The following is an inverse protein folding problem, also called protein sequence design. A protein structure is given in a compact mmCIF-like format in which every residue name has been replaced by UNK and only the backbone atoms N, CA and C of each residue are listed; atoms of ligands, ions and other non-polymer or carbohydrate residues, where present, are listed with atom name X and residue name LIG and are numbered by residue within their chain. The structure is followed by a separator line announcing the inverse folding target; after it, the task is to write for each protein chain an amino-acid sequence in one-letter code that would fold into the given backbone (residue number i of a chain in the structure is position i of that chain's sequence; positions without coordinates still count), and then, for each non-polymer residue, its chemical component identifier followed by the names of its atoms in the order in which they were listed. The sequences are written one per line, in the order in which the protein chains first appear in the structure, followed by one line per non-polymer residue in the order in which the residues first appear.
data_IF_027285429975
#
_entry.id   IF_027285429975
#
_cell.length_a   1.000
_cell.length_b   1.000
_cell.length_c   1.000
_cell.angle_alpha   90.00
_cell.angle_beta   90.00
_cell.angle_gamma   90.00
#
_symmetry.space_group_name_H-M   'P 1'
#
loop_
_entity.id
_entity.type
_entity.pdbx_description
1 polymer ?
#
# COMPACT_ATOMS: atom_id res chain seq x y z
N UNK A 1 26.10 41.83 -22.83
CA UNK A 1 26.46 40.17 -22.33
C UNK A 1 26.34 39.76 -21.64
N UNK A 2 24.82 39.17 -20.42
CA UNK A 2 24.99 38.91 -18.81
C UNK A 2 24.92 37.72 -19.41
N UNK A 3 25.51 36.87 -18.89
CA UNK A 3 25.64 35.21 -18.29
C UNK A 3 24.70 35.20 -17.17
N UNK A 4 23.50 33.99 -17.86
CA UNK A 4 22.82 33.33 -17.06
C UNK A 4 23.39 32.59 -16.11
N UNK A 5 23.11 32.52 -14.87
CA UNK A 5 23.59 31.82 -14.09
C UNK A 5 23.02 30.54 -14.08
N UNK A 6 24.00 29.65 -14.18
CA UNK A 6 24.01 28.18 -14.43
C UNK A 6 23.41 27.49 -13.12
N UNK A 7 21.64 26.70 -13.35
CA UNK A 7 21.05 26.05 -12.26
C UNK A 7 21.87 25.07 -11.88
N UNK A 8 22.22 24.98 -10.61
CA UNK A 8 22.68 23.90 -10.19
C UNK A 8 22.33 22.68 -10.26
N UNK A 9 21.66 21.81 -11.06
CA UNK A 9 21.18 20.29 -10.47
C UNK A 9 21.71 20.25 -8.93
N UNK A 10 20.22 20.07 -8.31
CA UNK A 10 20.59 19.84 -6.52
C UNK A 10 20.90 18.20 -6.17
N UNK A 11 22.51 17.66 -5.29
CA UNK A 11 22.98 16.64 -5.53
C UNK A 11 21.68 15.73 -4.97
N UNK A 12 21.87 14.81 -5.25
CA UNK A 12 20.64 13.50 -5.02
C UNK A 12 20.11 13.22 -3.37
N UNK A 13 21.13 13.77 -2.11
CA UNK A 13 20.74 13.82 -0.74
C UNK A 13 19.67 15.01 -0.87
N UNK A 14 20.83 16.26 -1.49
CA UNK A 14 19.10 17.61 -1.17
C UNK A 14 17.69 17.34 -1.95
N UNK A 15 17.82 16.37 -3.10
CA UNK A 15 16.28 16.42 -3.67
C UNK A 15 15.96 15.09 -2.90
N UNK A 16 16.15 14.22 -2.31
CA UNK A 16 15.54 13.39 -1.17
C UNK A 16 15.45 14.28 0.13
N UNK A 17 16.19 15.39 0.24
CA UNK A 17 15.81 15.74 1.67
C UNK A 17 14.52 16.96 1.33
N UNK A 18 14.46 17.55 0.19
CA UNK A 18 13.40 18.32 -0.18
C UNK A 18 11.90 17.46 -0.37
N UNK A 19 12.14 16.32 -0.87
CA UNK A 19 11.06 15.71 -1.22
C UNK A 19 10.72 15.21 0.66
N UNK A 20 11.11 14.37 1.28
CA UNK A 20 10.77 13.93 2.75
C UNK A 20 10.29 15.27 3.48
N UNK A 21 10.64 16.86 3.03
CA UNK A 21 10.08 17.92 3.60
C UNK A 21 8.80 18.45 3.44
N UNK A 22 8.45 18.48 1.68
CA UNK A 22 6.89 18.26 1.41
C UNK A 22 6.46 16.89 1.73
N UNK A 23 6.81 15.88 1.80
CA UNK A 23 5.89 14.97 2.51
C UNK A 23 5.69 14.61 3.96
N UNK A 24 6.24 15.26 4.73
CA UNK A 24 6.15 15.91 6.44
C UNK A 24 5.13 15.36 6.82
N UNK A 25 4.12 16.00 6.14
CA UNK A 25 2.50 16.17 6.89
C UNK A 25 1.65 15.14 6.22
N UNK A 26 2.14 14.05 5.41
CA UNK A 26 1.51 12.68 5.15
C UNK A 26 1.54 11.32 6.05
N UNK A 27 0.36 10.84 6.42
CA UNK A 27 0.38 9.83 7.60
C UNK A 27 0.06 8.70 6.91
N UNK A 28 1.05 7.64 6.99
CA UNK A 28 0.92 6.13 6.08
C UNK A 28 0.54 5.27 6.59
N UNK A 29 -0.28 4.51 6.27
CA UNK A 29 -1.18 2.82 6.94
C UNK A 29 -0.91 2.33 5.66
N UNK A 30 -0.40 1.36 6.06
CA UNK A 30 -0.01 0.33 4.93
C UNK A 30 -0.43 -1.11 5.61
N UNK A 31 -0.16 -2.57 4.95
CA UNK A 31 -0.28 -3.53 5.40
C UNK A 31 -0.87 -4.67 4.70
N UNK A 32 -1.30 -5.70 4.84
CA UNK A 32 -2.05 -6.47 4.61
C UNK A 32 -3.43 -6.94 4.42
N UNK A 33 -4.51 -7.48 3.16
CA UNK A 33 -5.47 -6.70 2.90
C UNK A 33 -6.39 -7.83 4.46
N UNK A 34 -7.48 -7.14 4.45
CA UNK A 34 -8.56 -7.30 5.44
C UNK A 34 -8.12 -6.96 6.59
N UNK A 35 -6.97 -5.68 7.00
CA UNK A 35 -6.32 -5.23 8.32
C UNK A 35 -7.53 -4.04 8.41
N UNK A 36 -8.09 -3.66 8.14
CA UNK A 36 -9.05 -2.65 8.34
C UNK A 36 -8.54 -1.52 7.78
N UNK A 37 -7.28 -1.07 7.04
CA UNK A 37 -6.90 0.23 6.57
C UNK A 37 -7.92 1.37 6.39
N UNK A 38 -8.77 1.23 5.17
CA UNK A 38 -9.29 1.95 5.09
C UNK A 38 -10.43 2.26 6.04
N UNK A 39 -10.85 1.68 6.92
CA UNK A 39 -11.85 1.88 7.74
C UNK A 39 -11.27 2.74 9.03
N UNK A 40 -9.82 2.90 9.48
CA UNK A 40 -9.28 3.24 10.13
C UNK A 40 -8.60 5.34 9.65
N UNK A 41 -7.95 4.67 8.17
CA UNK A 41 -8.06 5.86 7.62
C UNK A 41 -9.16 7.10 7.57
N UNK A 42 -9.79 6.20 7.14
CA UNK A 42 -11.54 7.47 6.97
C UNK A 42 -11.64 8.38 8.26
N UNK A 43 -11.87 7.24 9.40
CA UNK A 43 -11.83 7.79 11.05
C UNK A 43 -11.36 8.76 11.45
N UNK A 44 -9.94 8.66 10.89
CA UNK A 44 -9.06 9.75 11.47
C UNK A 44 -8.82 10.70 10.41
N UNK A 45 -9.08 10.91 9.24
CA UNK A 45 -9.06 11.93 8.22
C UNK A 45 -10.46 12.32 8.82
N UNK A 46 -11.72 11.86 9.00
CA UNK A 46 -12.83 12.59 9.27
C UNK A 46 -12.44 13.37 10.84
N UNK A 47 -11.88 12.82 12.03
CA UNK A 47 -11.79 13.36 12.99
C UNK A 47 -10.67 14.74 13.08
N UNK A 48 -9.82 14.42 12.59
CA UNK A 48 -8.89 15.44 12.18
C UNK A 48 -8.70 16.46 11.27
N UNK A 49 -9.55 16.48 10.13
CA UNK A 49 -9.58 17.19 9.10
C UNK A 49 -8.81 17.27 7.83
N UNK A 50 -7.92 15.48 8.20
CA UNK A 50 -7.27 15.13 7.16
C UNK A 50 -7.53 14.47 5.62
N UNK A 51 -6.87 14.60 4.72
CA UNK A 51 -7.59 14.48 3.45
C UNK A 51 -7.22 12.95 3.43
N UNK A 52 -8.50 12.39 2.95
CA UNK A 52 -7.92 10.50 2.38
C UNK A 52 -7.17 10.62 0.81
N UNK A 53 -6.43 9.92 0.94
CA UNK A 53 -6.14 8.82 -0.55
C UNK A 53 -6.13 7.36 -0.23
N UNK A 54 -6.58 6.71 -0.96
CA UNK A 54 -6.86 5.64 -0.67
C UNK A 54 -5.71 4.60 -2.55
N UNK A 55 -5.09 4.11 -2.10
CA UNK A 55 -4.24 3.77 -3.41
C UNK A 55 -4.93 2.74 -4.03
N UNK A 56 -6.38 2.14 -3.44
CA UNK A 56 -6.92 1.42 -4.29
C UNK A 56 -8.03 1.95 -5.29
N UNK A 57 -7.92 3.05 -4.71
CA UNK A 57 -9.26 4.21 -5.50
C UNK A 57 -8.41 4.40 -6.81
N UNK A 58 -7.41 4.75 -6.82
CA UNK A 58 -5.89 5.44 -7.84
C UNK A 58 -5.59 3.98 -8.90
N UNK A 59 -5.94 2.71 -8.52
CA UNK A 59 -5.18 2.01 -9.15
C UNK A 59 -5.43 2.30 -10.85
N UNK A 60 -6.53 2.27 -11.48
CA UNK A 60 -7.09 2.27 -12.73
C UNK A 60 -6.39 3.25 -13.32
N UNK A 61 -6.82 4.72 -12.88
CA UNK A 61 -5.77 5.75 -12.91
C UNK A 61 -4.21 5.65 -13.25
N UNK A 62 -3.42 4.85 -12.15
CA UNK A 62 -2.21 4.49 -12.24
C UNK A 62 -1.91 3.75 -13.42
N UNK A 63 -2.70 2.66 -13.58
CA UNK A 63 -2.56 1.71 -14.79
C UNK A 63 -2.35 2.09 -16.35
N UNK A 64 -3.76 3.74 -15.98
CA UNK A 64 -3.52 3.97 -16.94
C UNK A 64 -2.58 5.03 -17.90
N UNK A 65 -1.79 5.69 -16.80
CA UNK A 65 -0.52 6.44 -16.87
C UNK A 65 0.63 5.78 -17.10
N UNK A 66 0.57 4.52 -16.41
CA UNK A 66 1.84 3.35 -16.67
C UNK A 66 2.38 2.87 -18.02
N UNK A 67 3.78 3.10 -18.52
CA UNK A 67 3.52 2.20 -19.55
C UNK A 67 4.28 0.94 -18.85
N UNK A 68 4.86 -0.08 -20.46
CA UNK A 68 5.35 -1.32 -20.47
C UNK A 68 6.62 -1.16 -19.65
N UNK A 69 7.11 -0.36 -20.23
CA UNK A 69 8.52 0.02 -19.13
C UNK A 69 8.78 0.56 -18.21
N UNK A 70 7.51 1.28 -17.75
CA UNK A 70 8.00 1.48 -16.42
C UNK A 70 7.44 0.77 -15.30
N UNK A 71 6.48 -0.36 -15.54
CA UNK A 71 5.75 -1.16 -15.14
C UNK A 71 5.74 -2.80 -15.72
N UNK A 72 6.84 -3.09 -16.19
CA UNK A 72 6.93 -4.59 -17.14
C UNK A 72 6.16 -5.76 -16.33
N UNK A 73 6.29 -5.63 -15.05
CA UNK A 73 4.96 -7.06 -14.13
C UNK A 73 3.74 -6.59 -14.38
N UNK A 74 2.99 -5.23 -13.90
CA UNK A 74 1.84 -4.98 -14.61
C UNK A 74 1.12 -5.05 -15.62
N UNK A 75 2.24 -4.64 -16.95
CA UNK A 75 2.06 -4.87 -18.30
C UNK A 75 1.90 -6.47 -18.57
N UNK A 76 2.88 -7.26 -18.16
CA UNK A 76 2.63 -8.84 -18.15
C UNK A 76 1.58 -9.57 -17.90
N UNK A 77 0.88 -9.10 -15.99
CA UNK A 77 -0.28 -9.21 -15.54
C UNK A 77 -1.28 -9.04 -16.14
N UNK A 78 -1.88 -7.70 -17.03
CA UNK A 78 -3.23 -7.66 -18.30
C UNK A 78 -2.90 -7.88 -18.90
N UNK A 79 -1.91 -8.87 -19.48
CA UNK A 79 -1.95 -9.56 -20.71
C UNK A 79 -2.50 -11.05 -20.27
N UNK A 80 -2.53 -11.57 -19.13
CA UNK A 80 -2.65 -12.86 -19.24
C UNK A 80 -4.64 -12.90 -19.17
N UNK A 81 -5.23 -14.14 -19.14
CA UNK A 81 -6.58 -14.34 -18.92
C UNK A 81 -6.75 -14.23 -17.14
N UNK A 82 -8.30 -14.64 -17.01
CA UNK A 82 -8.12 -14.42 -15.70
C UNK A 82 -8.23 -16.29 -14.91
N UNK A 83 -8.05 -16.87 -15.57
CA UNK A 83 -7.37 -18.18 -14.98
C UNK A 83 -5.87 -18.35 -14.84
N UNK A 84 -5.50 -17.57 -15.82
CA UNK A 84 -3.77 -17.69 -15.52
C UNK A 84 -3.53 -16.71 -14.31
N UNK A 85 -4.49 -15.47 -14.23
CA UNK A 85 -4.10 -14.50 -13.31
C UNK A 85 -4.24 -15.64 -11.81
N UNK A 86 -4.64 -16.36 -11.35
CA UNK A 86 -5.47 -16.81 -10.20
C UNK A 86 -5.92 -17.83 -10.16
N UNK A 87 -5.98 -18.91 -11.15
CA UNK A 87 -6.07 -20.59 -11.07
C UNK A 87 -4.84 -21.09 -11.66
N UNK A 88 -4.03 -20.60 -12.55
CA UNK A 88 -2.97 -21.75 -13.28
C UNK A 88 -1.73 -21.76 -12.08
N UNK A 89 -1.26 -20.49 -11.82
CA UNK A 89 -0.12 -20.16 -10.96
C UNK A 89 -0.07 -20.25 -9.64
N UNK A 90 1.17 -20.84 -9.08
CA UNK A 90 1.38 -21.14 -7.82
C UNK A 90 1.36 -19.97 -6.70
N UNK A 91 0.83 -19.48 -5.93
CA UNK A 91 0.63 -18.30 -4.56
C UNK A 91 2.16 -17.63 -4.83
N UNK A 92 3.04 -18.32 -4.70
CA UNK A 92 4.42 -17.97 -4.89
C UNK A 92 4.81 -16.98 -6.06
N UNK A 93 4.47 -17.91 -7.19
CA UNK A 93 4.75 -17.10 -8.49
C UNK A 93 3.63 -15.58 -8.98
N UNK A 94 2.40 -15.58 -8.02
CA UNK A 94 1.71 -14.60 -8.09
C UNK A 94 2.01 -13.39 -7.10
N UNK A 95 2.49 -14.26 -6.10
CA UNK A 95 3.32 -13.06 -5.48
C UNK A 95 4.58 -12.17 -5.96
N UNK A 96 5.50 -13.01 -7.11
CA UNK A 96 6.56 -12.32 -7.15
C UNK A 96 6.28 -11.86 -8.30
N UNK A 97 5.65 -11.80 -8.84
CA UNK A 97 4.97 -11.26 -10.40
C UNK A 97 4.15 -10.41 -10.11
N UNK A 98 3.14 -9.88 -9.18
CA UNK A 98 2.04 -8.97 -9.15
C UNK A 98 3.26 -7.34 -8.90
N UNK A 99 2.78 -6.40 -10.10
CA UNK A 99 3.77 -5.57 -9.99
C UNK A 99 3.62 -4.36 -9.21
N UNK A 100 2.42 -4.35 -8.28
CA UNK A 100 1.99 -3.80 -7.09
C UNK A 100 3.26 -4.63 -5.71
N UNK A 101 3.03 -5.24 -5.47
CA UNK A 101 3.99 -6.03 -4.35
C UNK A 101 4.83 -6.04 -4.80
N UNK A 102 5.80 -5.66 -6.22
CA UNK A 102 6.90 -5.08 -6.42
C UNK A 102 7.23 -3.50 -6.45
N UNK A 103 6.43 -2.56 -6.11
CA UNK A 103 6.43 -1.40 -5.78
C UNK A 103 6.44 -0.65 -7.33
N UNK A 104 6.14 -1.32 -8.42
CA UNK A 104 5.85 -0.48 -9.68
C UNK A 104 4.61 0.50 -9.27
N UNK A 105 4.57 1.61 -10.14
CA UNK A 105 3.87 2.16 -10.29
C UNK A 105 3.50 3.15 -8.47
N UNK A 106 4.86 3.21 -7.75
CA UNK A 106 4.65 4.20 -6.33
C UNK A 106 5.08 5.43 -6.83
N UNK A 107 5.96 6.12 -7.56
CA UNK A 107 6.09 6.95 -7.99
C UNK A 107 4.98 8.25 -8.28
N UNK A 108 3.74 7.26 -8.89
CA UNK A 108 2.94 7.76 -9.07
C UNK A 108 1.87 7.96 -7.75
N UNK A 109 1.93 7.28 -6.77
CA UNK A 109 1.74 7.98 -5.37
C UNK A 109 2.18 8.90 -4.96
N UNK A 110 3.21 9.13 -4.57
CA UNK A 110 4.55 10.19 -4.75
C UNK A 110 3.80 11.09 -5.28
N UNK A 111 3.80 11.31 -6.50
CA UNK A 111 3.20 12.38 -7.31
C UNK A 111 1.81 12.97 -6.88
N UNK A 112 0.95 12.06 -6.58
CA UNK A 112 -0.66 12.24 -6.43
C UNK A 112 -0.56 13.06 -4.96
N UNK A 113 0.33 12.63 -4.22
CA UNK A 113 0.41 13.09 -3.05
C UNK A 113 1.12 14.48 -2.63
N UNK A 114 1.96 14.82 -3.60
CA UNK A 114 2.40 15.99 -3.76
C UNK A 114 1.76 17.49 -4.14
N UNK A 115 0.84 16.74 -5.15
CA UNK A 115 -0.37 17.54 -5.75
C UNK A 115 -1.50 18.11 -4.82
N UNK A 116 -1.55 16.86 -3.94
CA UNK A 116 -2.55 17.22 -2.91
C UNK A 116 -2.49 17.96 -1.09
N UNK A 117 -0.83 18.05 -1.25
CA UNK A 117 -0.21 18.98 -0.74
C UNK A 117 -0.37 18.54 0.82
N UNK A 118 -0.32 19.25 1.69
CA UNK A 118 -0.33 18.99 3.68
C UNK A 118 -1.52 18.01 3.86
N UNK A 119 -1.36 17.47 5.09
CA UNK A 119 -2.32 16.68 6.29
C UNK A 119 -2.99 16.05 5.26
N UNK A 120 -2.30 15.40 4.36
CA UNK A 120 -3.38 13.42 4.07
C UNK A 120 -2.60 12.48 4.95
N UNK A 121 -3.61 11.44 4.82
CA UNK A 121 -3.85 10.34 5.29
C UNK A 121 -3.65 9.23 4.20
N UNK A 122 -2.77 8.57 3.60
CA UNK A 122 -2.56 7.94 2.23
C UNK A 122 -2.55 6.20 3.03
N UNK A 123 -3.02 5.51 2.47
CA UNK A 123 -3.92 3.92 3.23
C UNK A 123 -3.77 3.17 1.97
N UNK A 124 -3.38 2.19 2.00
CA UNK A 124 -3.40 0.87 1.13
C UNK A 124 -2.13 -0.32 1.13
N UNK A 125 -2.27 -1.34 0.37
CA UNK A 125 -1.03 -2.18 0.60
C UNK A 125 0.04 -1.92 -0.02
N UNK A 126 0.06 -0.84 -1.41
CA UNK A 126 1.27 -0.52 -2.24
C UNK A 126 1.91 0.36 -1.56
N UNK A 127 1.54 0.95 -0.07
CA UNK A 127 2.72 1.83 0.16
C UNK A 127 3.59 0.66 1.18
N UNK A 128 4.44 -0.47 0.20
CA UNK A 128 5.80 -0.64 1.14
C UNK A 128 6.59 -0.33 1.42
N UNK A 129 7.38 -0.57 3.15
CA UNK A 129 7.48 -0.49 4.01
C UNK A 129 8.97 0.25 3.55
N UNK A 130 10.25 -0.25 2.53
CA UNK A 130 11.21 0.06 1.67
C UNK A 130 10.88 1.28 0.81
N UNK A 131 9.56 1.50 0.11
CA UNK A 131 9.60 2.44 -0.40
C UNK A 131 9.13 3.83 0.37
N UNK A 132 8.76 3.74 1.24
CA UNK A 132 7.82 4.31 2.67
C UNK A 132 8.88 5.10 3.49
N UNK A 133 10.10 4.09 3.81
CA UNK A 133 10.81 4.33 4.91
C UNK A 133 11.88 5.71 3.92
N UNK A 134 12.36 5.73 3.38
CA UNK A 134 13.15 6.84 2.98
C UNK A 134 12.24 8.68 2.38
N UNK A 135 11.11 8.78 2.39
CA UNK A 135 10.30 9.43 2.53
C UNK A 135 9.97 10.43 3.96
N UNK A 136 10.20 9.07 4.52
CA UNK A 136 9.67 9.62 5.88
C UNK A 136 11.03 10.43 7.27
N UNK A 137 9.71 11.75 7.72
CA UNK A 137 10.81 12.72 8.06
C UNK A 137 10.63 12.35 9.46
N UNK A 138 9.74 11.97 10.00
CA UNK A 138 9.23 11.04 11.43
C UNK A 138 8.82 9.70 11.31
N UNK A 139 9.64 8.36 11.58
CA UNK A 139 9.07 6.91 11.78
C UNK A 139 7.94 6.89 12.08
N UNK A 140 7.37 7.83 13.12
CA UNK A 140 6.17 7.62 13.47
C UNK A 140 5.03 7.90 13.01
N UNK A 141 4.85 8.62 11.58
CA UNK A 141 3.65 9.04 11.01
C UNK A 141 3.75 8.07 9.64
N UNK A 142 4.12 6.19 10.07
CA UNK A 142 3.91 5.58 8.88
C UNK A 142 3.56 3.92 10.44
N UNK A 143 2.85 3.21 9.66
CA UNK A 143 2.42 2.17 10.45
C UNK A 143 1.73 0.96 9.74
N UNK A 144 2.10 -0.51 9.52
CA UNK A 144 1.31 -0.92 9.00
C UNK A 144 1.10 -2.00 9.56
N UNK A 145 -0.20 -2.43 9.40
CA UNK A 145 -1.75 -3.29 9.71
C UNK A 145 -1.16 -4.94 9.09
N UNK A 146 -1.13 -5.73 10.29
CA UNK A 146 -1.43 -6.84 9.85
C UNK A 146 -2.13 -8.07 10.08
N UNK A 147 -2.97 -8.29 9.79
CA UNK A 147 -4.40 -9.16 10.08
C UNK A 147 -3.44 -10.94 10.37
N UNK A 148 -3.77 -10.75 11.61
CA UNK A 148 -4.01 -12.47 11.85
C UNK A 148 -4.31 -13.39 10.76
N UNK A 149 -4.25 -14.71 10.55
CA UNK A 149 -4.83 -15.37 9.56
C UNK A 149 -6.49 -15.87 10.19
N UNK A 150 -6.87 -15.97 10.99
CA UNK A 150 -8.14 -15.93 11.52
C UNK A 150 -8.57 -14.73 11.16
N UNK A 151 -7.91 -13.32 11.49
CA UNK A 151 -8.93 -12.31 11.28
C UNK A 151 -9.14 -12.05 9.62
N UNK A 152 -8.24 -12.57 8.73
CA UNK A 152 -8.31 -12.01 7.56
C UNK A 152 -9.36 -12.83 6.76
N UNK A 153 -9.31 -14.63 7.40
CA UNK A 153 -10.28 -14.80 6.97
C UNK A 153 -12.04 -14.60 7.11
N UNK A 154 -11.98 -14.14 8.37
CA UNK A 154 -13.35 -13.35 8.79
C UNK A 154 -13.61 -12.20 8.35
N UNK A 155 -12.50 -11.39 7.96
CA UNK A 155 -12.54 -10.31 7.19
C UNK A 155 -13.06 -10.49 5.27
N UNK A 156 -12.25 -11.45 4.68
CA UNK A 156 -12.78 -12.01 3.37
C UNK A 156 -14.09 -12.42 3.29
N UNK A 157 -14.58 -13.23 4.44
CA UNK A 157 -16.08 -13.48 4.50
C UNK A 157 -17.15 -12.52 4.46
N UNK A 158 -16.51 -11.46 5.11
CA UNK A 158 -17.82 -10.22 5.62
C UNK A 158 -17.50 -9.52 4.17
N UNK A 159 -16.56 -9.18 3.40
CA UNK A 159 -16.62 -8.18 2.51
C UNK A 159 -17.12 -8.57 0.86
N UNK A 160 -16.64 -10.16 0.54
CA UNK A 160 -16.95 -10.73 -0.40
C UNK A 160 -16.08 -10.32 -1.80
N UNK A 161 -15.25 -9.49 -1.29
CA UNK A 161 -14.29 -9.09 -2.29
C UNK A 161 -13.61 -10.14 -2.88
N UNK A 162 -12.90 -10.97 -2.37
CA UNK A 162 -11.88 -12.01 -3.27
C UNK A 162 -13.04 -13.22 -3.52
N UNK A 163 -14.01 -13.15 -3.08
CA UNK A 163 -15.09 -14.18 -3.96
C UNK A 163 -15.80 -13.74 -5.22
N UNK A 164 -15.79 -12.42 -5.35
CA UNK A 164 -16.16 -12.03 -6.65
C UNK A 164 -15.28 -11.70 -7.83
N UNK A 165 -13.40 -11.86 -6.84
CA UNK A 165 -12.71 -12.00 -8.02
C UNK A 165 -12.91 -13.83 -8.30
N UNK A 166 -12.37 -14.46 -7.60
CA UNK A 166 -12.78 -16.17 -7.82
C UNK A 166 -14.05 -16.56 -8.58
N UNK A 167 -14.89 -16.00 -8.28
CA UNK A 167 -16.33 -16.37 -8.86
C UNK A 167 -16.23 -16.04 -10.02
N UNK A 168 -15.67 -15.42 -10.87
CA UNK A 168 -15.14 -14.71 -12.35
C UNK A 168 -14.45 -15.55 -13.21
N UNK A 169 -13.51 -17.08 -12.23
CA UNK A 169 -12.72 -18.20 -12.75
C UNK A 169 -13.18 -19.14 -12.79
N UNK A 170 -13.04 -20.38 -14.04
CA UNK A 170 -12.86 -21.50 -14.16
C UNK A 170 -13.19 -22.57 -12.80
N UNK A 171 -12.36 -22.50 -11.52
CA UNK A 171 -12.12 -23.01 -10.49
C UNK A 171 -12.27 -21.74 -9.76
N UNK A 172 -13.21 -21.20 -8.96
CA UNK A 172 -13.38 -20.23 -7.96
C UNK A 172 -12.96 -20.91 -6.65
N UNK A 173 -13.01 -22.44 -6.27
CA UNK A 173 -12.24 -22.43 -4.79
C UNK A 173 -11.15 -22.24 -5.10
N UNK A 174 -10.50 -22.82 -6.08
CA UNK A 174 -8.37 -22.81 -6.59
C UNK A 174 -8.05 -21.28 -6.24
N UNK A 175 -8.76 -20.92 -7.26
CA UNK A 175 -8.63 -19.57 -6.99
C UNK A 175 -8.38 -18.51 -5.94
N UNK A 176 -9.69 -19.23 -5.13
CA UNK A 176 -9.78 -18.64 -4.24
C UNK A 176 -8.49 -19.03 -2.56
N UNK A 177 -8.58 -20.38 -3.11
CA UNK A 177 -7.29 -20.73 -2.15
C UNK A 177 -5.76 -20.04 -2.19
N UNK A 178 -5.70 -19.88 -3.50
CA UNK A 178 -4.79 -19.04 -4.44
C UNK A 178 -4.59 -18.19 -3.51
N UNK A 179 -5.59 -17.07 -3.82
CA UNK A 179 -5.17 -15.39 -3.62
C UNK A 179 -5.49 -15.39 -1.77
N UNK A 180 -5.80 -16.03 -1.13
CA UNK A 180 -5.69 -16.57 0.58
C UNK A 180 -4.46 -16.66 0.81
N UNK A 181 -3.77 -17.50 0.33
CA UNK A 181 -2.32 -18.00 0.50
C UNK A 181 -1.13 -16.86 -0.11
N UNK A 182 -1.62 -16.36 -1.18
CA UNK A 182 -0.56 -15.60 -1.68
C UNK A 182 -0.62 -14.29 -0.85
N UNK A 183 -1.91 -13.65 -0.21
CA UNK A 183 -1.91 -12.44 0.42
C UNK A 183 -1.32 -12.69 1.86
N UNK A 184 -1.72 -14.01 2.35
CA UNK A 184 -1.15 -14.42 3.63
C UNK A 184 0.65 -14.25 3.59
N UNK A 185 1.58 -14.78 2.33
CA UNK A 185 3.11 -14.80 2.42
C UNK A 185 3.20 -13.18 1.98
N UNK A 186 2.47 -12.36 1.12
CA UNK A 186 2.52 -11.15 1.56
C UNK A 186 2.44 -9.87 2.29
N UNK A 187 1.70 -10.54 3.07
CA UNK A 187 1.41 -10.05 4.72
C UNK A 187 2.86 -10.52 5.78
N UNK A 188 3.14 -11.60 5.64
CA UNK A 188 4.02 -12.05 6.20
C UNK A 188 5.43 -11.24 5.69
N UNK A 189 5.60 -10.91 4.28
CA UNK A 189 6.73 -10.10 3.72
C UNK A 189 6.91 -8.93 4.15
N UNK A 190 5.35 -8.22 4.25
CA UNK A 190 5.51 -6.76 4.51
C UNK A 190 5.95 -6.55 6.51
N UNK A 191 5.46 -7.42 7.11
CA UNK A 191 5.55 -7.67 8.67
C UNK A 191 7.35 -7.44 8.49
N UNK A 192 7.67 -8.64 8.17
CA UNK A 192 9.50 -8.68 8.06
C UNK A 192 10.13 -7.25 7.90
N UNK A 193 9.66 -7.49 6.58
CA UNK A 193 10.03 -5.54 5.82
C UNK A 193 10.15 -4.62 6.81
N UNK A 194 8.68 -4.41 6.86
CA UNK A 194 8.69 -3.40 8.41
C UNK A 194 9.44 -2.82 9.68
N UNK A 195 9.66 -4.20 10.16
CA UNK A 195 10.28 -4.69 11.69
C UNK A 195 11.41 -4.64 10.92
N UNK A 196 12.39 -4.63 9.93
CA UNK A 196 13.55 -4.68 9.98
C UNK A 196 14.29 -3.49 9.65
N UNK A 197 13.21 -2.34 9.05
CA UNK A 197 13.46 -1.52 8.96
C UNK A 197 13.23 -0.86 10.15
N UNK A 198 12.55 -1.07 11.58
CA UNK A 198 12.65 -0.30 12.77
C UNK A 198 10.93 0.65 12.26
N UNK A 199 10.44 0.30 11.72
CA UNK A 199 8.86 0.44 11.48
C UNK A 199 7.66 -0.37 12.20
N UNK A 200 7.00 0.78 12.77
CA UNK A 200 5.82 0.45 13.34
C UNK A 200 4.66 -0.52 12.79
N UNK A 201 4.22 -1.52 13.60
CA UNK A 201 3.63 -2.88 12.92
C UNK A 201 2.71 -3.24 14.08
N UNK A 202 1.58 -3.37 13.36
CA UNK A 202 0.31 -3.72 14.64
C UNK A 202 -0.59 -4.63 14.01
N UNK A 203 -0.13 -5.84 15.16
CA UNK A 203 -1.25 -7.17 14.50
C UNK A 203 -2.47 -6.88 14.63
N UNK A 204 -3.36 -7.11 14.09
CA UNK A 204 -4.99 -7.06 14.18
C UNK A 204 -5.39 -8.58 13.92
N UNK A 205 -5.79 -8.91 15.34
CA UNK A 205 -7.02 -10.18 15.45
C UNK A 205 -8.43 -9.67 15.77
N UNK A 206 -9.04 -11.10 16.11
CA UNK A 206 -10.40 -10.51 16.21
C UNK A 206 -11.42 -9.95 17.35
N UNK A 207 -10.25 -9.84 18.24
CA UNK A 207 -10.06 -9.30 19.85
C UNK A 207 -10.15 -7.65 19.87
N UNK A 208 -9.17 -7.28 18.97
CA UNK A 208 -9.11 -5.86 18.21
C UNK A 208 -10.08 -4.97 17.70
N UNK A 209 -10.66 -4.06 18.61
CA UNK A 209 -12.13 -3.13 17.63
C UNK A 209 -11.69 -2.39 17.26
N UNK A 210 -12.80 -1.85 15.98
CA UNK A 210 -12.25 -0.41 15.21
C UNK A 210 -11.78 0.75 15.96
N UNK A 211 -12.32 1.38 17.20
CA UNK A 211 -11.98 1.87 18.06
C UNK A 211 -10.67 1.86 18.46
N UNK A 212 -10.29 0.63 19.11
CA UNK A 212 -8.88 0.42 19.90
C UNK A 212 -8.02 0.81 18.98
N UNK A 213 -8.15 -0.12 18.02
CA UNK A 213 -7.11 0.28 16.48
C UNK A 213 -6.80 1.40 16.04
N UNK A 214 -7.70 2.52 15.83
CA UNK A 214 -7.77 3.81 15.42
C UNK A 214 -6.98 4.61 16.16
N UNK A 215 -7.26 4.40 17.96
CA UNK A 215 -7.05 5.15 18.51
C UNK A 215 -5.34 4.88 19.29
N UNK A 216 -4.39 3.53 18.85
CA UNK A 216 -3.70 3.09 18.74
C UNK A 216 -2.68 3.68 17.68
N UNK A 217 -3.64 3.86 16.61
CA UNK A 217 -2.55 4.77 15.59
C UNK A 217 -2.93 6.17 15.48
N UNK A 218 -3.75 6.48 15.81
CA UNK A 218 -3.89 8.20 16.46
C UNK A 218 -2.66 7.94 17.23
N UNK A 219 -2.59 7.56 18.56
CA UNK A 219 -1.78 8.23 19.59
C UNK A 219 0.03 7.75 18.82
N UNK A 220 0.29 6.78 18.09
CA UNK A 220 1.53 6.59 16.98
C UNK A 220 1.82 7.44 16.29
N UNK A 221 0.76 8.51 15.40
CA UNK A 221 1.00 9.49 14.33
C UNK A 221 0.94 10.45 15.14
N UNK A 222 0.64 10.62 16.32
CA UNK A 222 0.85 12.09 18.03
C UNK A 222 -0.51 13.09 17.58
N UNK A 223 -1.66 12.29 17.00
CA UNK A 223 -3.19 12.74 16.99
C UNK A 223 -3.81 12.94 17.67
#
# INVERSE_FOLDING_TARGET
MGTRPGGQVPGRDQAAGELRARLRDVYWIGGGSGAGKSTVARRLAARHGLRLYATDDVMADHGRRSTPADSPFMAGFAAMDIDERWVSRPPETMLETLGWFRGEGFGLIVEDLLRLGPGVIAEGFRLLPHLVRPLLSVPGRAVWLCPTPGFRRAAFASRGSLFQIAGKTSDPDKALANLLERDAMFTARLREEATGLGLPVIDVDPTVTEDDLTGRIARAFGL
#
